data_IF_317605981656
#
_entry.id   IF_317605981656
#
_cell.length_a   1.000
_cell.length_b   1.000
_cell.length_c   1.000
_cell.angle_alpha   90.00
_cell.angle_beta   90.00
_cell.angle_gamma   90.00
#
_symmetry.space_group_name_H-M   'P 1'
#
loop_
_entity.id
_entity.type
_entity.pdbx_description
1 polymer ?
#
# COMPACT_ATOMS: atom_id res chain seq x y z
N UNK A 1 9.41 -15.31 1.29
CA UNK A 1 10.68 -14.94 0.92
C UNK A 1 11.81 -14.74 1.31
N UNK A 2 12.91 -14.86 1.12
CA UNK A 2 14.03 -14.51 2.02
C UNK A 2 14.35 -13.37 2.43
N UNK A 3 14.88 -12.36 3.01
CA UNK A 3 15.60 -11.15 3.14
C UNK A 3 16.83 -10.77 2.61
N UNK A 4 16.39 -9.77 2.32
CA UNK A 4 17.72 -8.72 1.29
C UNK A 4 17.84 -7.81 2.29
N UNK A 5 19.38 -7.24 1.84
CA UNK A 5 19.91 -5.87 2.02
C UNK A 5 19.39 -4.94 1.63
N UNK A 6 19.51 -3.48 2.07
CA UNK A 6 18.97 -2.61 0.90
C UNK A 6 19.90 -2.73 -0.28
N UNK A 7 21.28 -2.50 -0.07
CA UNK A 7 22.16 -2.95 -1.28
C UNK A 7 22.01 -4.27 -1.82
N UNK A 8 21.52 -5.03 -1.55
CA UNK A 8 20.82 -6.32 -2.95
C UNK A 8 20.04 -6.05 -3.37
N UNK A 9 19.25 -5.60 -3.00
CA UNK A 9 17.28 -5.00 -3.12
C UNK A 9 17.69 -4.12 -4.01
N UNK A 10 18.45 -2.61 -3.67
CA UNK A 10 18.36 -1.93 -4.69
C UNK A 10 19.08 -2.20 -6.21
N UNK A 11 20.41 -2.67 -6.04
CA UNK A 11 21.14 -3.35 -7.08
C UNK A 11 20.25 -3.60 -8.08
N UNK A 12 19.27 -4.44 -7.62
CA UNK A 12 18.36 -5.42 -9.27
C UNK A 12 17.06 -4.26 -9.79
N UNK A 13 17.00 -3.16 -8.93
CA UNK A 13 16.50 -2.12 -9.50
C UNK A 13 16.46 -1.68 -11.05
N UNK A 14 15.84 -2.23 -12.28
CA UNK A 14 16.77 -1.73 -13.30
C UNK A 14 15.72 -0.79 -14.09
N UNK A 15 16.11 -0.08 -15.30
CA UNK A 15 14.53 0.40 -15.70
C UNK A 15 14.02 -0.31 -16.60
N UNK A 16 13.75 -1.91 -16.54
CA UNK A 16 12.62 -1.80 -16.92
C UNK A 16 11.39 -2.58 -15.77
N UNK A 17 12.16 -2.41 -14.61
CA UNK A 17 11.51 -2.52 -13.15
C UNK A 17 10.28 -1.02 -13.41
N UNK A 18 11.29 0.36 -13.27
CA UNK A 18 10.70 1.43 -13.12
C UNK A 18 9.85 1.52 -14.29
N UNK A 19 9.74 1.25 -15.34
CA UNK A 19 9.54 2.00 -16.43
C UNK A 19 8.33 0.80 -16.50
N UNK A 20 8.21 -0.07 -16.27
CA UNK A 20 6.47 -0.44 -16.29
C UNK A 20 6.45 -0.67 -15.10
N UNK A 21 6.12 0.54 -14.39
CA UNK A 21 5.74 0.95 -13.04
C UNK A 21 5.12 -0.48 -12.16
N UNK A 22 6.29 -1.50 -11.75
CA UNK A 22 6.58 -2.70 -11.05
C UNK A 22 6.72 -2.05 -9.41
N UNK A 23 6.79 -0.78 -9.26
CA UNK A 23 6.52 -0.38 -7.88
C UNK A 23 5.56 0.02 -7.33
N UNK A 24 4.51 0.28 -8.26
CA UNK A 24 3.15 1.03 -7.87
C UNK A 24 2.19 0.70 -8.37
N UNK A 25 1.00 1.19 -7.87
CA UNK A 25 -0.54 0.88 -8.35
C UNK A 25 -1.12 2.50 -8.25
N UNK A 26 -1.89 2.69 -9.31
CA UNK A 26 -3.17 3.88 -9.69
C UNK A 26 -4.11 3.35 -8.38
N UNK A 27 -4.77 4.53 -7.16
CA UNK A 27 -5.73 4.12 -6.86
C UNK A 27 -6.74 3.59 -7.30
N UNK A 28 -7.60 3.64 -8.67
CA UNK A 28 -8.31 3.34 -9.38
C UNK A 28 -8.21 1.97 -9.56
N UNK A 29 -7.06 1.57 -9.87
CA UNK A 29 -6.35 -0.07 -10.63
C UNK A 29 -6.39 -0.78 -9.23
N UNK A 30 -6.31 -0.48 -7.80
CA UNK A 30 -6.21 -1.20 -6.20
C UNK A 30 -7.95 -0.64 -5.99
N UNK A 31 -8.66 -0.11 -6.17
CA UNK A 31 -9.65 -0.14 -5.85
C UNK A 31 -10.80 -0.72 -6.46
N UNK A 32 -10.69 -0.59 -7.73
CA UNK A 32 -11.15 -1.55 -8.78
C UNK A 32 -10.78 -3.13 -8.39
N UNK A 33 -9.76 -3.71 -8.08
CA UNK A 33 -9.65 -4.99 -7.77
C UNK A 33 -10.31 -5.33 -6.18
N UNK A 34 -10.22 -4.83 -5.37
CA UNK A 34 -11.34 -4.47 -4.00
C UNK A 34 -12.45 -4.49 -4.22
N UNK A 35 -13.28 -4.06 -5.19
CA UNK A 35 -14.95 -3.83 -5.96
C UNK A 35 -14.78 -5.33 -6.88
N UNK A 36 -13.90 -6.15 -7.11
CA UNK A 36 -14.20 -6.89 -7.71
C UNK A 36 -14.49 -8.46 -7.18
N UNK A 37 -14.48 -8.02 -5.67
CA UNK A 37 -13.83 -9.17 -4.40
C UNK A 37 -12.85 -9.69 -4.19
N UNK A 38 -11.35 -8.84 -4.86
CA UNK A 38 -9.80 -9.64 -4.32
C UNK A 38 -9.90 -9.47 -3.08
N UNK A 39 -9.27 -10.23 -2.41
CA UNK A 39 -8.34 -9.65 -1.29
C UNK A 39 -7.53 -8.76 -1.44
N UNK A 40 -7.48 -7.68 -1.65
CA UNK A 40 -6.56 -6.62 -1.36
C UNK A 40 -6.18 -5.96 -0.22
N UNK A 41 -4.75 -5.30 0.53
CA UNK A 41 -5.07 -4.69 1.76
C UNK A 41 -4.60 -3.48 1.53
N UNK A 42 -4.73 -2.26 1.98
CA UNK A 42 -4.21 -0.90 2.01
C UNK A 42 -3.48 -1.11 3.11
N UNK A 43 -2.77 -0.38 3.00
CA UNK A 43 -1.70 -0.28 4.59
C UNK A 43 -1.37 1.18 4.58
N UNK A 44 -1.86 1.34 6.01
CA UNK A 44 -1.57 3.09 6.13
C UNK A 44 -0.43 3.38 6.77
N UNK A 45 0.28 3.85 6.22
CA UNK A 45 1.49 4.33 7.07
C UNK A 45 1.63 5.09 7.83
N UNK A 46 0.09 6.34 7.84
CA UNK A 46 0.15 7.73 8.55
C UNK A 46 0.33 7.72 10.63
N UNK A 47 0.66 8.47 10.92
CA UNK A 47 0.10 8.59 12.29
C UNK A 47 -0.82 8.69 12.78
N UNK A 48 -1.14 7.83 13.72
CA UNK A 48 -2.31 7.98 14.52
C UNK A 48 -3.09 9.13 14.70
N UNK A 49 -2.31 10.26 14.98
CA UNK A 49 -2.81 11.72 15.02
C UNK A 49 -3.47 12.40 13.77
N UNK A 50 -3.18 11.50 12.34
CA UNK A 50 -3.76 12.03 11.27
C UNK A 50 -4.99 10.70 11.31
N UNK A 51 -4.49 10.09 11.43
CA UNK A 51 -5.90 9.07 11.67
C UNK A 51 -7.19 9.66 12.16
N UNK A 52 -6.92 10.36 13.26
CA UNK A 52 -7.86 10.97 14.48
C UNK A 52 -8.50 11.79 13.49
N UNK A 53 -8.04 12.69 12.87
CA UNK A 53 -8.82 13.75 11.69
C UNK A 53 -9.24 12.84 10.27
N UNK A 54 -8.90 12.04 9.63
CA UNK A 54 -9.51 11.18 8.54
C UNK A 54 -8.94 9.68 8.95
N UNK A 55 -9.83 8.95 9.39
CA UNK A 55 -9.43 7.58 9.65
C UNK A 55 -10.33 7.03 8.36
N UNK A 56 -9.24 6.10 7.70
CA UNK A 56 -9.60 4.85 7.01
C UNK A 56 -9.81 3.24 7.13
N UNK A 57 -10.74 3.46 8.11
CA UNK A 57 -10.88 1.99 8.82
C UNK A 57 -11.19 0.60 8.25
N UNK A 58 -10.95 0.45 6.79
CA UNK A 58 -10.86 -0.74 6.21
C UNK A 58 -9.29 -1.15 5.80
N UNK A 59 -8.26 -0.13 5.93
CA UNK A 59 -7.07 -0.20 6.12
C UNK A 59 -6.40 -0.89 7.39
N UNK A 60 -5.06 -1.74 7.06
CA UNK A 60 -4.08 -2.12 7.66
C UNK A 60 -3.69 -0.98 8.47
N UNK A 61 -4.16 -0.28 9.55
CA UNK A 61 -3.18 1.16 10.02
C UNK A 61 -1.69 0.55 10.91
N UNK A 62 -0.45 0.83 10.41
CA UNK A 62 1.01 0.33 11.16
C UNK A 62 1.67 2.08 10.52
N UNK A 63 1.63 2.47 11.78
CA UNK A 63 2.29 4.13 11.39
C UNK A 63 3.69 3.56 11.87
N UNK A 64 4.45 4.50 10.30
CA UNK A 64 5.83 4.05 9.63
C UNK A 64 6.70 3.80 10.90
N UNK A 65 6.99 4.57 12.25
CA UNK A 65 7.70 3.88 13.14
C UNK A 65 7.67 3.05 13.83
N UNK A 66 6.07 2.28 14.09
CA UNK A 66 6.04 1.05 14.09
C UNK A 66 6.33 -0.16 13.55
N UNK A 67 6.16 0.55 11.79
CA UNK A 67 6.59 -1.00 11.13
C UNK A 67 7.71 -1.85 11.28
N UNK A 68 8.78 -1.53 11.69
CA UNK A 68 9.84 -2.00 12.37
C UNK A 68 9.30 -3.73 13.35
N UNK A 69 8.52 -3.14 14.46
CA UNK A 69 7.84 -3.86 15.42
C UNK A 69 6.96 -4.84 14.41
N UNK A 70 6.61 -4.26 13.40
CA UNK A 70 4.91 -5.11 13.56
C UNK A 70 4.92 -5.29 11.43
N UNK A 71 6.08 -5.46 10.69
CA UNK A 71 5.95 -5.87 9.67
C UNK A 71 5.31 -7.23 9.31
N UNK A 72 5.75 -7.90 10.16
CA UNK A 72 5.25 -9.07 10.40
C UNK A 72 3.28 -9.33 10.18
N UNK A 73 2.35 -8.35 10.39
CA UNK A 73 1.29 -7.98 10.07
C UNK A 73 0.54 -7.85 9.16
N UNK A 74 1.87 -7.27 8.18
CA UNK A 74 1.46 -6.97 6.77
C UNK A 74 1.44 -8.45 5.83
N UNK A 75 0.49 -9.26 5.11
CA UNK A 75 0.30 -10.06 4.13
C UNK A 75 1.44 -10.37 3.54
N UNK A 76 1.76 -11.49 3.19
CA UNK A 76 2.43 -12.02 1.78
C UNK A 76 2.02 -12.72 0.65
N UNK A 77 0.83 -12.79 1.15
CA UNK A 77 -0.12 -13.47 -0.08
C UNK A 77 -1.15 -13.06 -0.93
N UNK A 78 -0.90 -11.69 -0.99
CA UNK A 78 -1.90 -10.92 -1.81
C UNK A 78 -1.41 -9.11 -1.91
N UNK A 79 -1.75 -8.91 -2.68
CA UNK A 79 -1.54 -7.23 -3.05
C UNK A 79 -1.71 -6.51 -1.64
N UNK A 80 -0.82 -5.55 -1.34
CA UNK A 80 -1.03 -4.81 -0.41
C UNK A 80 -0.10 -3.69 -1.27
N UNK A 81 -0.94 -2.54 -0.75
CA UNK A 81 -0.38 -0.94 -1.29
C UNK A 81 -0.27 -0.01 0.00
N UNK A 82 1.06 0.62 -0.07
CA UNK A 82 1.10 1.49 0.93
C UNK A 82 0.58 2.83 0.92
N UNK A 83 0.06 3.66 1.53
CA UNK A 83 -0.59 4.87 1.78
C UNK A 83 0.32 5.36 2.96
N UNK A 84 0.40 6.97 2.92
CA UNK A 84 0.68 7.79 3.38
C UNK A 84 -0.01 9.40 2.14
N UNK A 85 0.39 10.56 3.34
CA UNK A 85 -0.59 11.68 2.67
C UNK A 85 0.43 12.14 1.16
N UNK A 86 1.50 11.96 1.33
CA UNK A 86 2.79 12.77 0.14
C UNK A 86 3.17 11.76 -0.24
N UNK A 87 3.22 10.53 -0.39
CA UNK A 87 4.07 9.39 -0.69
C UNK A 87 5.70 9.10 -0.15
N UNK A 88 6.11 10.10 0.40
CA UNK A 88 7.55 9.64 1.18
C UNK A 88 7.26 8.47 2.30
N UNK A 89 6.58 8.54 3.49
CA UNK A 89 6.68 7.32 3.93
C UNK A 89 6.05 5.90 3.68
N UNK A 90 5.32 6.34 2.51
CA UNK A 90 4.69 4.70 1.72
C UNK A 90 5.94 3.99 0.97
N UNK A 91 6.88 5.06 0.52
CA UNK A 91 8.06 4.64 -0.40
C UNK A 91 9.20 4.17 0.68
N UNK A 92 8.71 4.62 1.49
CA UNK A 92 10.13 4.27 2.69
C UNK A 92 9.58 2.52 2.99
N UNK A 93 8.13 2.74 3.59
CA UNK A 93 7.65 1.48 4.10
C UNK A 93 7.31 0.45 2.47
N UNK A 94 7.59 0.89 1.39
CA UNK A 94 7.50 -0.24 -0.03
C UNK A 94 8.93 -0.71 0.35
N UNK A 95 10.24 -0.03 0.61
CA UNK A 95 11.43 -0.75 0.28
C UNK A 95 11.91 -1.35 1.90
N UNK A 96 11.44 -0.75 2.67
CA UNK A 96 11.35 -1.65 4.10
C UNK A 96 11.09 -3.09 3.69
N UNK A 97 9.84 -2.73 3.60
CA UNK A 97 9.14 -4.37 2.98
C UNK A 97 9.75 -4.95 2.44
N UNK A 98 10.15 -4.21 0.98
CA UNK A 98 10.63 -5.31 -0.02
C UNK A 98 11.57 -5.92 0.76
N UNK A 99 12.57 -5.51 1.54
CA UNK A 99 14.05 -6.00 2.03
C UNK A 99 13.25 -7.15 3.04
N UNK A 100 12.05 -7.29 3.50
CA UNK A 100 11.80 -8.29 4.35
C UNK A 100 11.33 -9.32 3.51
N UNK A 101 11.12 -9.53 2.31
CA UNK A 101 10.56 -10.09 1.62
C UNK A 101 9.19 -10.18 1.29
N UNK A 102 8.50 -9.44 1.49
CA UNK A 102 7.11 -8.80 1.20
C UNK A 102 7.52 -8.08 -0.41
N UNK A 103 7.55 -8.97 -1.31
CA UNK A 103 7.46 -9.37 -2.78
C UNK A 103 6.57 -8.22 -3.43
N UNK A 104 5.54 -8.49 -2.89
CA UNK A 104 3.52 -8.40 -2.85
C UNK A 104 3.34 -6.94 -2.55
N UNK A 105 3.98 -6.14 -2.04
CA UNK A 105 3.92 -4.62 -1.77
C UNK A 105 4.21 -3.73 -3.04
N UNK A 106 3.05 -2.75 -3.05
CA UNK A 106 3.39 -2.20 -3.87
C UNK A 106 3.22 -0.49 -3.22
N UNK A 107 3.16 0.53 -3.91
CA UNK A 107 3.23 1.83 -3.42
C UNK A 107 2.02 2.49 -3.99
N UNK A 108 0.76 2.93 -3.33
CA UNK A 108 -0.32 3.37 -3.77
C UNK A 108 -0.05 4.72 -4.45
N UNK A 109 0.04 5.35 -5.55
CA UNK A 109 0.10 6.00 -6.40
C UNK A 109 -1.11 7.36 -6.05
N UNK A 110 -1.05 7.72 -4.72
CA UNK A 110 -2.25 8.93 -4.76
C UNK A 110 -1.95 9.58 -3.60
N UNK A 111 -2.57 10.50 -4.00
CA UNK A 111 -2.36 11.27 -2.25
C UNK A 111 -4.27 11.59 -2.37
N UNK A 112 -4.66 12.56 -0.98
CA UNK A 112 -5.99 12.16 -0.34
C UNK A 112 -7.09 12.66 -1.63
N UNK A 113 -6.78 13.50 -2.70
CA UNK A 113 -7.91 13.64 -3.54
C UNK A 113 -8.23 12.48 -4.25
N UNK A 114 -7.15 11.86 -4.86
CA UNK A 114 -7.51 10.24 -5.71
C UNK A 114 -7.82 9.43 -4.67
N UNK A 115 -7.58 9.04 -3.98
CA UNK A 115 -8.03 8.41 -2.47
C UNK A 115 -9.74 8.68 -2.62
N UNK A 116 -9.83 9.74 -1.99
CA UNK A 116 -11.01 10.14 -1.85
C UNK A 116 -12.22 10.26 -3.23
N UNK A 117 -11.55 10.04 -4.26
CA UNK A 117 -12.19 10.11 -5.65
C UNK A 117 -12.71 8.41 -5.44
N UNK A 118 -12.22 7.41 -5.24
CA UNK A 118 -12.44 6.34 -5.17
C UNK A 118 -13.54 5.81 -4.21
N UNK A 119 -14.01 6.54 -3.17
CA UNK A 119 -15.28 6.65 -1.96
C UNK A 119 -16.09 7.48 -2.02
N UNK A 120 -16.63 7.50 -3.77
CA UNK A 120 -17.79 8.36 -4.17
C UNK A 120 -19.03 7.27 -3.44
N UNK A 121 -20.41 7.20 -3.73
CA UNK A 121 -21.33 6.83 -3.21
C UNK A 121 -21.54 5.38 -4.26
N UNK A 122 -21.41 5.90 -5.65
CA UNK A 122 -21.58 4.61 -6.50
C UNK A 122 -20.40 3.32 -6.27
N UNK A 123 -19.19 3.62 -5.69
CA UNK A 123 -17.88 2.96 -6.24
C UNK A 123 -18.07 2.45 -4.44
N UNK A 124 -18.66 2.93 -3.75
CA UNK A 124 -18.60 2.60 -2.20
C UNK A 124 -19.88 1.56 -2.15
N UNK A 125 -20.91 1.78 -3.33
CA UNK A 125 -22.09 0.81 -3.52
C UNK A 125 -21.45 -0.50 -3.68
N UNK A 126 -20.66 -0.59 -4.83
CA UNK A 126 -19.80 -1.65 -5.52
C UNK A 126 -19.00 -2.37 -4.34
N UNK A 127 -18.15 -1.69 -3.51
CA UNK A 127 -17.80 -2.64 -1.91
C UNK A 127 -18.06 -3.39 -1.15
N UNK A 128 -19.52 -2.51 -1.05
CA UNK A 128 -20.25 -3.09 0.28
C UNK A 128 -21.19 -4.42 -0.74
N UNK A 129 -21.63 -4.59 -1.97
CA UNK A 129 -21.94 -5.27 -2.97
C UNK A 129 -20.72 -6.73 -3.15
N UNK A 130 -19.50 -5.96 -2.55
CA UNK A 130 -18.71 -7.59 -3.53
C UNK A 130 -18.42 -8.60 -1.74
N UNK A 131 -19.18 -7.98 -0.50
CA UNK A 131 -18.45 -8.42 0.94
C UNK A 131 -19.61 -9.89 0.99
#
# INVERSE_FOLDING_TARGET
MAEKTFDEWLADLDLNFWGTAQHKIMAAQFFERMRSGEEVVLLDTRSPEETDYLALPFALHIPIHELPARWQEVPDDRLVAVFCSSGVRSAIGYAYLHTKGRSNVRILDARYPELAAELKPGKVLKLAQSK
#
